data_IF_287183566060
#
_entry.id   IF_287183566060
#
_cell.length_a   1.000
_cell.length_b   1.000
_cell.length_c   1.000
_cell.angle_alpha   90.00
_cell.angle_beta   90.00
_cell.angle_gamma   90.00
#
_symmetry.space_group_name_H-M   'P 1'
#
loop_
_entity.id
_entity.type
_entity.pdbx_description
1 polymer ?
#
# COMPACT_ATOMS: atom_id res chain seq x y z
N UNK A 1 -18.78 9.58 -22.50
CA UNK A 1 -16.97 10.49 -22.06
C UNK A 1 -17.35 12.09 -23.09
N UNK A 2 -17.05 11.69 -24.49
CA UNK A 2 -17.39 13.35 -25.15
C UNK A 2 -18.82 13.99 -24.39
N UNK A 3 -19.53 13.64 -24.36
CA UNK A 3 -20.51 14.39 -23.68
C UNK A 3 -20.20 15.03 -22.24
N UNK A 4 -19.25 14.16 -21.44
CA UNK A 4 -18.75 14.69 -20.14
C UNK A 4 -17.73 15.93 -20.44
N UNK A 5 -16.77 15.48 -21.52
CA UNK A 5 -15.67 16.81 -21.94
C UNK A 5 -16.13 17.99 -22.27
N UNK A 6 -17.46 17.61 -23.07
CA UNK A 6 -18.54 18.91 -23.55
C UNK A 6 -18.60 19.83 -22.60
N UNK A 7 -19.41 19.48 -21.31
CA UNK A 7 -19.89 19.95 -19.80
C UNK A 7 -18.73 20.56 -19.50
N UNK A 8 -17.49 20.39 -19.24
CA UNK A 8 -16.89 20.97 -18.50
C UNK A 8 -16.30 22.34 -20.24
N UNK A 9 -16.69 22.60 -21.06
CA UNK A 9 -16.09 23.53 -21.77
C UNK A 9 -17.47 24.70 -21.55
N UNK A 10 -16.41 26.07 -21.91
CA UNK A 10 -17.48 27.34 -22.28
C UNK A 10 -17.87 27.26 -23.41
N UNK A 11 -19.06 28.27 -23.40
CA UNK A 11 -20.25 28.18 -24.62
C UNK A 11 -19.21 28.27 -25.77
N UNK A 12 -17.70 29.16 -25.48
CA UNK A 12 -17.50 29.46 -26.95
C UNK A 12 -16.05 28.22 -27.43
N UNK A 13 -16.42 27.22 -26.54
CA UNK A 13 -15.94 25.64 -26.76
C UNK A 13 -14.38 25.81 -26.11
N UNK A 14 -13.95 26.69 -25.43
CA UNK A 14 -12.86 26.95 -24.52
C UNK A 14 -12.66 26.31 -23.33
N UNK A 15 -11.66 25.77 -22.80
CA UNK A 15 -11.90 24.75 -21.55
C UNK A 15 -11.07 25.87 -20.26
N UNK A 16 -12.13 26.13 -19.19
CA UNK A 16 -11.50 26.98 -18.28
C UNK A 16 -10.60 26.21 -17.67
N UNK A 17 -9.99 27.64 -17.02
CA UNK A 17 -8.33 26.83 -16.30
C UNK A 17 -8.87 26.31 -15.20
N UNK A 18 -8.35 25.25 -14.51
CA UNK A 18 -8.14 24.61 -13.23
C UNK A 18 -7.85 25.56 -12.25
N UNK A 19 -9.00 25.48 -11.46
CA UNK A 19 -8.69 26.06 -10.36
C UNK A 19 -8.87 25.28 -8.82
N UNK A 20 -7.13 25.15 -8.12
CA UNK A 20 -7.26 24.29 -7.12
C UNK A 20 -7.64 24.72 -5.67
N UNK A 21 -8.99 24.83 -5.14
CA UNK A 21 -9.07 25.26 -4.06
C UNK A 21 -7.98 25.12 -3.04
N UNK A 22 -7.58 26.19 -2.16
CA UNK A 22 -6.85 25.79 -0.98
C UNK A 22 -7.69 25.36 0.46
N UNK A 23 -7.18 24.30 0.72
CA UNK A 23 -8.36 23.54 1.77
C UNK A 23 -7.06 23.37 3.28
N UNK A 24 -7.75 23.49 4.13
CA UNK A 24 -6.90 22.72 5.73
C UNK A 24 -6.49 22.08 5.42
N UNK A 25 -5.84 21.17 6.06
CA UNK A 25 -5.11 19.59 5.71
C UNK A 25 -6.08 18.35 6.04
N UNK A 26 -6.65 18.86 7.11
CA UNK A 26 -8.07 17.83 7.60
C UNK A 26 -9.25 18.32 7.00
N UNK A 27 -9.33 18.94 5.73
CA UNK A 27 -10.41 18.84 4.90
C UNK A 27 -10.62 17.54 3.91
N UNK A 28 -12.10 16.91 4.32
CA UNK A 28 -12.35 15.40 3.81
C UNK A 28 -12.09 15.69 2.41
N UNK A 29 -11.62 14.31 1.94
CA UNK A 29 -11.39 14.10 0.17
C UNK A 29 -12.02 12.98 -0.28
N UNK A 30 -11.82 11.68 0.87
CA UNK A 30 -12.60 10.79 0.33
C UNK A 30 -13.26 9.91 1.45
N UNK A 31 -14.56 9.57 0.90
CA UNK A 31 -14.96 8.12 1.92
C UNK A 31 -15.08 6.71 1.71
N UNK A 32 -14.33 5.98 2.15
CA UNK A 32 -13.72 4.65 1.57
C UNK A 32 -14.62 3.49 2.89
N UNK A 33 -15.54 2.42 2.04
CA UNK A 33 -16.07 2.11 2.79
C UNK A 33 -15.26 0.86 3.06
N UNK A 34 -15.68 -0.16 4.33
CA UNK A 34 -14.98 -1.54 4.59
C UNK A 34 -16.00 -2.09 4.81
N UNK A 35 -16.12 -3.24 4.53
CA UNK A 35 -17.33 -4.77 5.03
C UNK A 35 -17.38 -4.85 6.41
N UNK A 36 -16.49 -4.63 7.61
CA UNK A 36 -16.29 -5.09 8.49
C UNK A 36 -16.90 -6.44 8.90
N UNK A 37 -16.52 -6.62 10.22
CA UNK A 37 -17.13 -8.37 10.66
C UNK A 37 -18.20 -8.06 11.23
N UNK A 38 -19.30 -6.96 11.77
CA UNK A 38 -20.59 -7.04 12.28
C UNK A 38 -21.25 -5.33 11.68
N UNK A 39 -22.50 -5.82 10.98
CA UNK A 39 -23.58 -4.29 10.97
C UNK A 39 -22.85 -3.99 9.58
N UNK A 40 -23.55 -2.77 9.48
CA UNK A 40 -23.55 -2.02 7.84
C UNK A 40 -21.96 -1.93 7.76
N UNK A 41 -21.50 -1.50 6.43
CA UNK A 41 -20.29 -1.27 5.80
C UNK A 41 -19.66 0.43 6.39
N UNK A 42 -18.72 0.17 6.92
CA UNK A 42 -18.38 1.68 7.79
C UNK A 42 -17.13 2.06 6.88
N UNK A 43 -18.04 3.64 6.35
CA UNK A 43 -17.34 4.93 5.68
C UNK A 43 -16.29 5.64 6.58
N UNK A 44 -15.25 5.48 6.28
CA UNK A 44 -14.02 5.71 6.47
C UNK A 44 -13.85 6.93 5.79
N UNK A 45 -13.74 8.28 6.69
CA UNK A 45 -13.77 9.61 6.25
C UNK A 45 -11.56 9.37 5.82
N UNK A 46 -11.13 10.21 5.02
CA UNK A 46 -10.12 10.34 4.93
C UNK A 46 -9.63 12.05 4.53
N UNK A 47 -8.96 12.71 5.28
CA UNK A 47 -8.32 13.96 4.62
C UNK A 47 -7.14 14.06 3.97
N UNK A 48 -6.69 15.26 3.06
CA UNK A 48 -5.44 16.04 2.91
C UNK A 48 -4.38 14.99 3.67
N UNK A 49 -4.51 15.37 4.82
CA UNK A 49 -3.00 14.94 5.72
C UNK A 49 -2.98 13.18 5.36
N UNK A 50 -3.89 12.47 5.51
CA UNK A 50 -4.14 10.94 5.73
C UNK A 50 -3.36 10.66 4.23
N UNK A 51 -3.37 11.08 3.20
CA UNK A 51 -2.50 10.73 2.28
C UNK A 51 -1.59 11.41 1.77
N UNK A 52 -0.73 11.33 2.95
CA UNK A 52 1.01 11.99 2.73
C UNK A 52 1.22 10.51 3.33
N UNK A 53 0.93 9.33 4.27
CA UNK A 53 1.15 8.09 4.08
C UNK A 53 1.14 7.58 3.36
N UNK A 54 0.70 7.31 2.20
CA UNK A 54 0.81 6.84 0.78
C UNK A 54 2.10 7.72 0.40
N UNK A 55 2.45 8.78 0.56
CA UNK A 55 3.54 9.29 -0.27
C UNK A 55 4.44 8.89 0.82
N UNK A 56 4.61 9.00 2.01
CA UNK A 56 5.69 8.16 3.01
C UNK A 56 6.13 6.42 2.06
N UNK A 57 4.60 5.51 2.14
CA UNK A 57 5.25 4.47 1.51
C UNK A 57 5.68 4.73 0.20
N UNK A 58 5.34 5.41 -0.76
CA UNK A 58 5.59 5.36 -2.00
C UNK A 58 6.92 5.44 -2.26
N UNK A 59 6.92 6.45 -1.26
CA UNK A 59 8.78 7.38 -1.56
C UNK A 59 9.72 6.37 -0.66
N UNK A 60 9.25 6.07 0.03
CA UNK A 60 10.57 5.55 1.24
C UNK A 60 10.27 4.03 1.23
N UNK A 61 9.33 3.19 1.09
CA UNK A 61 9.14 2.13 0.91
C UNK A 61 9.34 1.00 -0.21
N UNK A 62 8.67 1.93 -0.63
CA UNK A 62 9.04 1.21 -2.37
C UNK A 62 10.02 1.77 -3.03
N UNK A 63 10.71 2.68 -2.83
CA UNK A 63 11.71 3.08 -3.74
C UNK A 63 11.26 4.19 -5.07
N UNK A 64 10.13 4.23 -5.24
CA UNK A 64 9.18 4.43 -6.76
C UNK A 64 10.24 6.15 -6.83
N UNK A 65 10.64 5.53 -8.09
CA UNK A 65 11.18 7.44 -8.82
C UNK A 65 9.95 7.85 -9.67
N UNK A 66 10.59 9.08 -10.34
CA UNK A 66 10.01 9.81 -11.56
C UNK A 66 10.28 8.93 -12.72
N UNK A 67 9.07 7.90 -14.11
CA UNK A 67 9.45 6.93 -15.00
C UNK A 67 9.26 5.15 -14.76
N UNK A 68 9.37 5.37 -13.39
CA UNK A 68 8.71 3.98 -13.16
C UNK A 68 7.38 3.47 -13.21
N UNK A 69 7.28 2.21 -13.46
CA UNK A 69 5.65 1.64 -14.26
C UNK A 69 5.53 1.02 -12.53
N UNK A 70 4.23 1.27 -12.04
CA UNK A 70 3.81 0.50 -11.28
C UNK A 70 2.58 -0.51 -11.91
N UNK A 71 2.37 -1.58 -12.01
CA UNK A 71 0.97 -2.61 -11.88
C UNK A 71 0.57 -2.86 -10.71
N UNK A 72 -0.65 -2.36 -10.46
CA UNK A 72 -1.12 -3.65 -9.68
C UNK A 72 -2.47 -4.18 -9.85
N UNK A 73 -2.86 -5.58 -9.53
CA UNK A 73 -3.33 -6.38 -9.38
C UNK A 73 -5.19 -6.41 -8.50
N UNK A 74 -4.61 -5.21 -7.33
CA UNK A 74 -5.61 -5.44 -6.02
C UNK A 74 -6.79 -3.68 -6.63
N UNK A 75 -7.79 -4.33 -7.06
CA UNK A 75 -8.73 -3.07 -6.96
C UNK A 75 -9.19 -2.69 -5.42
N UNK A 76 -8.49 -1.50 -5.28
CA UNK A 76 -8.60 -0.89 -4.04
C UNK A 76 -8.56 0.14 -3.85
N UNK A 77 -9.50 1.53 -3.36
CA UNK A 77 -8.94 2.39 -3.92
C UNK A 77 -7.52 3.37 -3.74
N UNK A 78 -7.06 2.94 -1.98
CA UNK A 78 -5.76 3.32 -1.82
C UNK A 78 -4.65 3.20 -2.49
N UNK A 79 -4.84 1.88 -3.48
CA UNK A 79 -4.04 1.49 -4.31
C UNK A 79 -4.74 1.79 -6.02
N UNK A 80 -5.93 2.19 -6.16
CA UNK A 80 -6.28 2.36 -7.22
C UNK A 80 -6.21 4.68 -7.70
N UNK A 81 -5.42 5.07 -6.55
CA UNK A 81 -4.98 6.78 -7.47
C UNK A 81 -4.20 6.18 -7.96
N UNK A 82 -2.88 5.04 -8.03
CA UNK A 82 -2.23 4.25 -8.90
C UNK A 82 -2.77 3.99 -11.08
N UNK A 83 -4.69 3.87 -10.85
CA UNK A 83 -4.69 3.25 -11.87
C UNK A 83 -5.02 3.81 -12.72
N UNK A 84 -4.52 5.24 -13.64
CA UNK A 84 -4.76 5.76 -14.49
C UNK A 84 -3.15 5.58 -15.43
N UNK A 85 -2.58 4.57 -14.85
CA UNK A 85 -1.64 4.12 -16.07
C UNK A 85 -1.22 2.79 -16.37
N UNK A 86 -2.51 1.61 -15.62
CA UNK A 86 -2.18 0.33 -16.19
C UNK A 86 -3.75 -0.51 -16.05
N UNK A 87 -3.94 -0.82 -17.33
CA UNK A 87 -4.89 -1.73 -18.12
C UNK A 87 -4.61 -3.26 -17.69
N UNK A 88 -5.29 -4.20 -17.14
CA UNK A 88 -5.79 -5.77 -16.55
C UNK A 88 -5.64 -5.98 -15.33
N UNK A 89 -6.58 -6.84 -14.70
CA UNK A 89 -6.28 -6.94 -13.54
C UNK A 89 -6.20 -8.93 -13.82
N UNK A 90 -4.99 -9.57 -13.68
CA UNK A 90 -5.27 -11.09 -13.41
C UNK A 90 -3.96 -11.66 -12.90
N UNK A 91 -4.32 -12.36 -11.85
CA UNK A 91 -3.35 -12.89 -11.06
C UNK A 91 -1.81 -13.49 -11.41
N UNK A 92 -1.08 -12.58 -10.80
CA UNK A 92 0.57 -12.59 -11.35
C UNK A 92 0.93 -14.46 -11.48
N UNK A 93 0.12 -15.67 -10.64
CA UNK A 93 0.49 -16.72 -10.78
C UNK A 93 0.48 -17.16 -12.15
N UNK A 94 -1.09 -16.75 -13.06
CA UNK A 94 -1.40 -17.21 -14.54
C UNK A 94 -0.53 -16.50 -15.47
N UNK A 95 -0.29 -15.32 -15.06
CA UNK A 95 0.87 -14.88 -16.06
C UNK A 95 2.12 -15.33 -15.73
N UNK A 96 2.50 -15.25 -14.52
CA UNK A 96 4.24 -16.07 -14.80
C UNK A 96 4.09 -17.42 -15.86
N UNK A 97 3.14 -17.61 -15.76
CA UNK A 97 2.87 -19.47 -16.56
C UNK A 97 3.10 -18.87 -18.15
N UNK A 98 3.01 -17.74 -18.80
CA UNK A 98 2.87 -17.15 -20.23
C UNK A 98 4.02 -17.16 -20.70
N UNK A 99 4.60 -18.24 -21.77
CA UNK A 99 4.99 -17.98 -22.49
C UNK A 99 5.71 -16.61 -23.56
N UNK A 100 7.04 -16.42 -23.32
CA UNK A 100 7.09 -15.66 -23.99
C UNK A 100 6.71 -13.81 -23.21
N UNK A 101 6.92 -14.00 -22.32
CA UNK A 101 6.60 -12.97 -21.01
C UNK A 101 8.05 -12.58 -20.55
N UNK A 102 8.81 -10.95 -20.61
CA UNK A 102 10.25 -10.92 -20.18
C UNK A 102 9.96 -10.05 -18.85
N UNK A 103 10.37 -10.55 -17.72
CA UNK A 103 10.50 -9.85 -16.79
C UNK A 103 11.63 -8.86 -16.32
N UNK A 104 12.34 -8.35 -17.36
CA UNK A 104 13.95 -7.97 -17.28
C UNK A 104 13.72 -6.62 -16.70
N UNK A 105 12.75 -5.93 -16.10
CA UNK A 105 12.53 -4.62 -15.56
C UNK A 105 11.58 -4.91 -14.30
N UNK A 106 11.16 -5.82 -14.06
CA UNK A 106 10.86 -5.88 -12.66
C UNK A 106 11.90 -6.27 -11.20
N UNK A 107 11.74 -5.21 -11.01
CA UNK A 107 12.40 -4.70 -9.99
C UNK A 107 11.47 -5.31 -8.55
N UNK A 108 10.44 -4.84 -8.04
CA UNK A 108 9.92 -4.92 -7.25
C UNK A 108 8.52 -6.10 -7.37
N UNK A 109 8.24 -7.05 -6.57
CA UNK A 109 7.09 -7.50 -6.50
C UNK A 109 6.70 -7.14 -5.01
N UNK A 110 5.27 -6.79 -4.89
CA UNK A 110 4.56 -6.59 -3.20
C UNK A 110 3.67 -7.34 -3.06
N UNK A 111 3.38 -7.84 -1.74
CA UNK A 111 2.43 -8.61 -1.56
C UNK A 111 1.34 -7.76 -0.21
N UNK A 112 0.18 -7.48 -0.47
CA UNK A 112 -0.27 -6.87 0.02
C UNK A 112 -1.69 -7.66 1.47
N UNK A 113 -1.95 -7.31 2.74
CA UNK A 113 -2.84 -7.66 2.99
C UNK A 113 -2.49 -8.63 4.22
N UNK A 114 -1.75 -9.42 4.66
CA UNK A 114 -0.90 -10.52 4.90
C UNK A 114 0.68 -11.03 4.91
N UNK A 115 0.97 -11.01 6.02
CA UNK A 115 2.36 -11.80 5.63
C UNK A 115 2.57 -13.18 4.08
N UNK A 116 3.26 -13.11 3.21
CA UNK A 116 3.07 -13.60 2.28
C UNK A 116 3.87 -14.86 2.94
N UNK A 117 2.91 -16.33 2.46
CA UNK A 117 3.24 -17.70 2.89
C UNK A 117 5.18 -17.99 2.26
N UNK A 118 5.79 -18.58 2.76
CA UNK A 118 6.90 -18.92 2.22
C UNK A 118 7.04 -19.78 0.84
N UNK A 119 6.13 -20.88 0.33
CA UNK A 119 5.63 -21.08 -0.75
C UNK A 119 5.30 -20.13 -1.76
N UNK A 120 4.78 -19.28 -1.52
CA UNK A 120 4.56 -18.00 -2.55
C UNK A 120 5.62 -17.28 -3.12
N UNK A 121 6.77 -17.15 -1.80
CA UNK A 121 8.52 -16.44 -2.38
C UNK A 121 8.99 -17.66 -3.13
N UNK A 122 8.86 -18.80 -2.56
CA UNK A 122 9.80 -20.31 -3.60
C UNK A 122 9.17 -20.12 -5.08
N UNK A 123 7.90 -19.81 -5.57
CA UNK A 123 7.22 -20.29 -6.01
C UNK A 123 7.83 -18.97 -7.39
N UNK A 124 7.77 -17.77 -6.67
CA UNK A 124 8.09 -16.74 -7.88
C UNK A 124 9.72 -16.88 -8.19
N UNK A 125 10.54 -16.78 -7.11
CA UNK A 125 12.07 -17.38 -7.46
C UNK A 125 12.18 -18.34 -8.54
N UNK A 126 11.39 -18.95 -8.13
CA UNK A 126 11.38 -20.51 -9.25
C UNK A 126 11.30 -20.11 -10.81
N UNK A 127 10.23 -19.23 -10.65
CA UNK A 127 9.44 -18.45 -11.80
C UNK A 127 9.94 -17.67 -12.18
N UNK A 128 10.23 -16.42 -11.52
CA UNK A 128 11.04 -15.44 -12.18
C UNK A 128 12.63 -15.74 -12.13
N UNK A 129 13.02 -15.98 -13.43
CA UNK A 129 14.34 -16.20 -13.77
C UNK A 129 15.65 -14.77 -13.32
N UNK A 130 15.33 -14.29 -12.62
CA UNK A 130 15.58 -13.17 -11.94
C UNK A 130 16.05 -12.96 -10.81
N UNK A 131 17.41 -12.80 -10.92
CA UNK A 131 18.00 -12.83 -8.95
C UNK A 131 18.08 -11.35 -8.33
N UNK A 132 17.24 -10.30 -9.41
CA UNK A 132 17.46 -9.20 -8.61
C UNK A 132 16.27 -8.66 -8.37
N UNK A 133 15.24 -9.54 -8.37
CA UNK A 133 13.63 -8.78 -7.82
C UNK A 133 13.74 -8.80 -6.46
N UNK A 134 13.24 -8.05 -5.56
CA UNK A 134 12.69 -8.07 -4.33
C UNK A 134 11.68 -8.27 -4.02
N UNK A 135 11.00 -9.00 -3.29
CA UNK A 135 9.70 -9.48 -2.69
C UNK A 135 9.89 -9.35 -1.30
N UNK A 136 8.80 -7.96 -0.69
CA UNK A 136 8.16 -7.17 0.03
C UNK A 136 6.78 -7.35 -0.01
N UNK A 137 6.35 -8.04 1.74
CA UNK A 137 5.64 -8.13 2.40
C UNK A 137 4.82 -6.58 3.22
N UNK A 138 4.07 -6.07 2.60
CA UNK A 138 3.31 -5.17 3.64
C UNK A 138 2.19 -5.35 3.87
N UNK A 139 1.52 -4.79 4.89
CA UNK A 139 0.20 -4.71 5.66
C UNK A 139 -0.25 -3.36 5.95
N UNK A 140 -1.29 -3.10 5.75
CA UNK A 140 -1.95 -1.72 5.75
C UNK A 140 -3.43 -1.73 6.18
N UNK A 141 -4.16 -1.00 6.41
CA UNK A 141 -5.79 -0.77 6.35
C UNK A 141 -6.42 0.04 6.05
N UNK A 142 -7.57 0.31 5.70
CA UNK A 142 -8.45 1.28 5.09
C UNK A 142 -8.30 2.36 6.32
N UNK A 143 -8.38 2.35 7.18
CA UNK A 143 -8.46 3.14 8.89
C UNK A 143 -6.69 4.13 7.93
N UNK A 144 -5.94 3.46 7.70
CA UNK A 144 -4.47 4.06 7.77
C UNK A 144 -4.39 5.06 6.57
N UNK A 145 -4.99 5.02 5.23
CA UNK A 145 -4.70 5.46 4.22
C UNK A 145 -2.79 4.99 3.92
N UNK A 146 -3.07 3.77 4.08
CA UNK A 146 -1.30 3.41 3.75
C UNK A 146 -1.00 2.18 4.73
N UNK A 147 0.21 1.96 4.75
CA UNK A 147 0.94 0.55 5.81
C UNK A 147 1.12 1.00 6.69
N UNK A 148 0.92 -0.10 7.82
CA UNK A 148 1.90 0.25 9.18
C UNK A 148 3.35 -0.58 8.72
N UNK A 149 3.29 -1.68 8.40
CA UNK A 149 4.57 -2.13 7.79
C UNK A 149 4.54 -2.34 6.70
N UNK A 150 5.83 -2.47 6.19
CA UNK A 150 6.60 -2.44 5.19
C UNK A 150 8.03 -3.38 5.01
N UNK A 151 9.11 -2.24 3.84
CA UNK A 151 10.14 -3.14 4.09
C UNK A 151 11.33 -1.84 3.76
N UNK A 152 12.45 -1.89 4.03
CA UNK A 152 13.77 -1.20 4.21
C UNK A 152 14.56 -2.19 3.38
N UNK A 153 15.16 -1.62 2.39
CA UNK A 153 16.50 -2.43 1.15
C UNK A 153 17.47 -2.82 1.46
N UNK A 154 17.85 -1.98 3.31
CA UNK A 154 18.96 -1.82 3.36
C UNK A 154 19.14 -3.09 4.57
N UNK A 155 18.43 -3.88 5.31
CA UNK A 155 17.67 -4.87 5.94
C UNK A 155 17.57 -6.06 5.27
N UNK A 156 18.03 -7.22 5.94
CA UNK A 156 17.50 -8.53 5.33
C UNK A 156 16.10 -8.85 5.64
N UNK A 157 15.70 -9.45 4.02
CA UNK A 157 14.22 -9.70 4.16
C UNK A 157 14.08 -11.42 4.40
N UNK A 158 13.20 -12.13 5.21
CA UNK A 158 12.68 -13.27 5.69
C UNK A 158 11.16 -13.20 4.97
N UNK A 159 11.38 -14.86 4.52
CA UNK A 159 10.01 -15.25 4.27
C UNK A 159 9.29 -15.46 4.96
N UNK A 160 8.00 -14.88 4.81
CA UNK A 160 6.53 -15.39 5.24
C UNK A 160 6.54 -14.05 6.66
N UNK A 161 7.50 -12.70 6.91
CA UNK A 161 7.24 -12.12 7.75
C UNK A 161 7.09 -10.43 6.80
N UNK A 162 6.79 -9.28 7.74
CA UNK A 162 6.70 -7.99 7.23
C UNK A 162 7.85 -7.76 8.02
N UNK A 163 8.44 -7.17 7.26
CA UNK A 163 10.05 -6.23 7.59
C UNK A 163 10.15 -5.53 8.63
N UNK A 164 9.97 -4.60 8.51
CA UNK A 164 9.89 -3.26 9.89
C UNK A 164 8.57 -2.10 9.45
N UNK A 165 7.93 -2.01 11.07
CA UNK A 165 6.78 -0.93 10.17
C UNK A 165 7.27 0.12 9.72
N UNK A 166 6.48 1.00 8.74
CA UNK A 166 6.77 2.21 8.31
C UNK A 166 7.09 3.10 8.83
N UNK A 167 7.55 4.17 8.59
CA UNK A 167 8.23 5.58 9.25
C UNK A 167 6.81 5.96 10.02
N UNK A 168 7.15 6.48 10.96
CA UNK A 168 6.28 7.55 12.14
C UNK A 168 5.01 6.35 12.30
N UNK A 169 5.17 5.02 12.51
CA UNK A 169 4.44 3.79 13.18
C UNK A 169 5.00 3.04 14.36
N UNK A 170 4.63 3.51 15.56
CA UNK A 170 5.09 2.53 16.49
C UNK A 170 4.41 1.46 16.36
N UNK A 171 4.32 0.53 16.01
CA UNK A 171 3.70 -1.02 15.93
C UNK A 171 4.18 -1.82 17.13
N UNK A 172 3.53 -2.12 18.19
CA UNK A 172 3.62 -3.03 18.88
C UNK A 172 2.97 -4.17 19.32
N UNK A 173 3.20 -5.38 19.69
CA UNK A 173 2.79 -6.74 19.74
C UNK A 173 2.18 -6.65 21.38
N UNK A 174 1.17 -7.18 21.68
CA UNK A 174 0.84 -7.62 23.37
C UNK A 174 0.25 -9.18 23.29
N UNK A 175 1.15 -9.26 24.49
CA UNK A 175 0.13 -10.84 24.87
C UNK A 175 -0.98 -10.33 25.57
N UNK A 176 -1.53 -11.52 26.19
CA UNK A 176 -3.45 -11.65 26.97
C UNK A 176 -3.05 -10.75 27.82
N UNK A 177 -1.96 -10.55 28.68
CA UNK A 177 -1.75 -9.57 30.03
C UNK A 177 -1.64 -8.43 29.64
N UNK A 178 -1.95 -7.72 28.54
CA UNK A 178 -1.71 -6.29 27.83
C UNK A 178 -0.16 -5.99 27.95
N UNK A 179 1.04 -6.64 27.53
CA UNK A 179 2.18 -6.40 27.93
C UNK A 179 3.15 -6.44 26.78
N UNK A 180 3.69 -5.05 26.57
CA UNK A 180 4.34 -5.18 24.75
C UNK A 180 5.88 -6.50 25.11
N UNK A 181 5.16 -7.16 23.86
CA UNK A 181 6.26 -7.74 22.79
C UNK A 181 6.78 -6.87 22.03
N UNK A 182 8.21 -6.73 22.17
CA UNK A 182 8.97 -5.79 21.63
C UNK A 182 9.29 -6.66 20.12
N UNK A 183 9.21 -5.69 19.01
CA UNK A 183 9.80 -5.99 17.63
C UNK A 183 10.96 -6.14 18.07
N UNK A 184 11.97 -7.74 18.06
CA UNK A 184 12.77 -7.78 17.77
C UNK A 184 13.46 -8.32 16.33
N UNK A 185 14.34 -7.90 15.89
CA UNK A 185 15.16 -7.36 14.47
C UNK A 185 15.33 -9.58 14.14
N UNK A 186 14.56 -9.04 12.72
CA UNK A 186 14.07 -10.45 12.14
C UNK A 186 13.43 -11.38 12.47
N UNK A 187 12.39 -11.06 13.28
CA UNK A 187 10.75 -11.88 13.87
C UNK A 187 9.51 -10.85 13.92
N UNK A 188 8.97 -11.26 12.87
CA UNK A 188 7.38 -11.19 13.08
C UNK A 188 6.93 -11.21 14.22
N UNK A 189 6.08 -10.54 14.83
CA UNK A 189 5.27 -10.96 16.35
C UNK A 189 5.13 -12.40 16.04
N UNK A 190 5.41 -13.07 17.66
CA UNK A 190 5.63 -14.35 17.93
C UNK A 190 3.86 -14.59 17.77
N UNK A 191 3.83 -16.00 16.98
CA UNK A 191 2.62 -16.09 16.67
C UNK A 191 1.18 -16.46 17.72
N UNK A 192 1.46 -15.73 19.11
CA UNK A 192 0.94 -15.87 20.80
C UNK A 192 0.49 -14.75 20.62
N UNK A 193 0.94 -13.17 19.38
CA UNK A 193 0.34 -12.03 19.99
C UNK A 193 -1.38 -12.18 19.69
N UNK A 194 -1.87 -11.62 20.68
CA UNK A 194 -3.33 -11.40 20.83
C UNK A 194 -4.13 -10.33 20.61
N UNK A 195 -3.17 -9.71 20.36
CA UNK A 195 -3.94 -7.98 19.12
C UNK A 195 -2.37 -7.51 18.90
N UNK A 196 -2.52 -6.55 17.48
CA UNK A 196 -2.35 -5.52 17.08
C UNK A 196 -2.62 -3.32 17.64
N UNK A 197 -1.58 -3.37 17.54
CA UNK A 197 -2.06 -1.61 18.00
C UNK A 197 -0.80 -1.38 17.11
N UNK A 198 -1.04 -0.09 16.28
CA UNK A 198 0.14 0.83 15.53
C UNK A 198 -0.57 2.19 16.60
N UNK A 199 0.42 2.74 16.78
CA UNK A 199 0.21 4.37 17.52
C UNK A 199 1.18 5.33 16.54
N UNK A 200 0.59 6.55 16.04
CA UNK A 200 0.94 7.67 15.70
C UNK A 200 1.96 8.49 16.31
N UNK A 201 2.94 8.78 15.59
CA UNK A 201 3.88 9.57 16.55
C UNK A 201 3.67 11.20 15.84
N UNK A 202 2.03 11.83 16.30
CA UNK A 202 2.08 13.32 16.30
C UNK A 202 2.99 14.29 16.59
N UNK A 203 3.81 14.77 16.58
CA UNK A 203 4.81 15.56 17.55
C UNK A 203 4.01 16.27 18.66
N UNK A 204 4.59 16.37 19.05
CA UNK A 204 4.23 17.26 20.40
C UNK A 204 3.90 18.85 20.07
N UNK A 205 2.73 18.61 20.39
CA UNK A 205 2.16 20.26 20.50
C UNK A 205 2.58 20.77 21.38
N UNK A 206 3.51 22.36 21.13
CA UNK A 206 3.79 23.07 22.02
C UNK A 206 2.86 24.14 22.15
#
# INVERSE_FOLDING_TARGET
>A
MKDFLQSGRKTDGTVPDLVFEQLPCNHPVSINFTSGTTGLPKGIVHSAVTYLSLLRDYVFHLDLKSGDIVYNDCPSLIWDVLRYMAKYSVSIRSRLKEPGLKFDHLKLLTMGASPAKKRNYEFIYENLNTKDVFLGSQYGATEMFGDFTGFDYNLPSYMGECQVPTLACDVQCFDENGKVRRWSEGRSCDSKASSFTASFYLGRQR
#
